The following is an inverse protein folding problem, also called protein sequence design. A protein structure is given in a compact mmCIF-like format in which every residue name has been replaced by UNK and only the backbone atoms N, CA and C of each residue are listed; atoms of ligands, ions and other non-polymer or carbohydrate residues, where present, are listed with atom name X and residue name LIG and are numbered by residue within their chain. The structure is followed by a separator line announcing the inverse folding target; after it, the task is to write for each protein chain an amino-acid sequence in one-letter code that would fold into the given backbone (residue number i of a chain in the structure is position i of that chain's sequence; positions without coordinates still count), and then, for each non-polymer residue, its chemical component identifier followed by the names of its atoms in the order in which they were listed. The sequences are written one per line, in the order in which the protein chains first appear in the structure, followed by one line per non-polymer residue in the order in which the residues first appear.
data_IF_704257331824
#
_entry.id   IF_704257331824
#
_cell.length_a   1.000
_cell.length_b   1.000
_cell.length_c   1.000
_cell.angle_alpha   90.00
_cell.angle_beta   90.00
_cell.angle_gamma   90.00
#
_symmetry.space_group_name_H-M   'P 1'
#
loop_
_entity.id
_entity.type
_entity.pdbx_description
1 polymer ?
#
# COMPACT_ATOMS: atom_id res chain seq x y z
N UNK A 1 -16.73 1.98 -1.11
CA UNK A 1 -15.52 1.69 -0.50
C UNK A 1 -14.48 2.81 -1.11
N UNK A 2 -13.54 3.22 -0.57
CA UNK A 2 -12.94 3.86 -0.96
C UNK A 2 -11.05 3.59 -1.33
N UNK A 3 -10.47 4.46 -2.09
CA UNK A 3 -9.05 3.58 -2.17
C UNK A 3 -8.07 4.59 -1.51
N UNK A 4 -8.27 4.44 -0.18
CA UNK A 4 -6.85 5.98 0.73
C UNK A 4 -6.00 5.80 0.30
N UNK A 5 -5.57 7.34 0.17
CA UNK A 5 -4.23 7.54 0.30
C UNK A 5 -3.60 7.04 1.83
N UNK A 6 -2.52 6.42 2.11
CA UNK A 6 -1.65 6.32 2.85
C UNK A 6 -1.05 7.24 3.11
N UNK A 7 -0.72 7.96 4.36
CA UNK A 7 -0.11 9.29 4.34
C UNK A 7 -0.34 9.39 5.97
N UNK A 8 0.63 9.74 7.07
CA UNK A 8 1.91 9.61 7.32
C UNK A 8 2.53 8.32 7.39
N UNK A 9 1.84 7.23 7.54
CA UNK A 9 1.95 6.31 7.52
C UNK A 9 1.67 5.00 6.71
N UNK A 10 1.74 3.85 6.54
CA UNK A 10 1.49 2.96 5.73
C UNK A 10 1.06 1.94 6.85
N UNK A 11 -0.51 0.86 7.09
CA UNK A 11 0.02 0.50 7.76
C UNK A 11 -0.68 1.11 9.26
N UNK A 12 0.45 -0.31 10.43
CA UNK A 12 0.29 0.87 11.98
C UNK A 12 1.82 1.00 12.36
N UNK A 13 1.63 2.03 13.32
CA UNK A 13 2.96 1.76 14.15
C UNK A 13 2.60 1.11 15.19
N UNK A 14 3.30 0.17 15.57
CA UNK A 14 3.30 -0.33 17.10
C UNK A 14 2.77 0.33 17.95
N UNK A 15 1.71 -0.19 19.13
CA UNK A 15 0.68 0.39 19.86
C UNK A 15 0.19 1.44 19.49
N UNK A 16 0.44 2.23 18.23
CA UNK A 16 -0.11 3.13 17.67
C UNK A 16 0.25 4.59 17.79
N UNK A 17 1.61 4.13 18.16
CA UNK A 17 2.67 5.25 18.31
C UNK A 17 3.96 5.43 17.85
N UNK A 18 4.67 6.57 17.55
CA UNK A 18 6.43 6.33 17.40
C UNK A 18 6.43 7.12 18.13
N UNK A 19 8.27 6.49 18.17
CA UNK A 19 9.06 7.91 19.21
C UNK A 19 10.09 8.61 18.28
N UNK A 20 10.39 9.72 18.43
CA UNK A 20 10.53 10.29 17.52
C UNK A 20 11.54 11.82 18.42
N UNK A 21 13.04 11.67 18.37
CA UNK A 21 13.72 12.60 19.62
C UNK A 21 12.92 12.44 21.26
N UNK A 22 13.38 11.48 21.34
CA UNK A 22 12.69 10.96 22.88
C UNK A 22 11.31 11.17 23.11
N UNK A 23 10.37 11.83 22.25
CA UNK A 23 8.94 12.39 22.64
C UNK A 23 8.27 11.29 21.38
N UNK A 24 6.83 10.58 22.46
CA UNK A 24 6.23 9.43 21.53
C UNK A 24 5.00 10.82 20.96
N UNK A 25 4.72 9.88 19.60
CA UNK A 25 3.91 10.71 18.94
C UNK A 25 2.77 9.70 18.40
N UNK A 26 1.04 9.99 19.00
CA UNK A 26 0.20 8.88 18.28
C UNK A 26 -0.20 8.73 17.24
N UNK A 27 -0.31 7.78 16.19
CA UNK A 27 -1.37 7.57 15.36
C UNK A 27 -1.99 6.48 14.77
N UNK A 28 -2.93 6.62 13.58
CA UNK A 28 -3.77 6.00 13.65
C UNK A 28 -3.45 5.09 12.03
N UNK A 29 -4.29 3.66 11.57
CA UNK A 29 -3.74 2.98 11.19
C UNK A 29 -4.02 4.03 9.41
N UNK A 30 -3.11 3.48 8.76
CA UNK A 30 -2.63 4.16 7.44
C UNK A 30 -2.92 5.74 7.20
N UNK A 31 -2.39 6.48 8.35
CA UNK A 31 -2.35 7.62 9.09
C UNK A 31 -3.22 8.66 8.72
N UNK A 32 -3.18 10.01 8.43
CA UNK A 32 -4.28 10.98 8.32
C UNK A 32 -4.87 11.36 7.02
N UNK A 33 -4.13 11.26 6.07
CA UNK A 33 -4.46 11.76 4.66
C UNK A 33 -5.84 11.05 4.14
N UNK A 34 -5.91 9.96 4.43
CA UNK A 34 -7.00 9.87 4.13
C UNK A 34 -8.44 10.21 4.81
N UNK A 35 -8.61 10.93 5.55
CA UNK A 35 -9.41 11.57 6.62
C UNK A 35 -9.41 13.01 6.56
N UNK A 36 -8.63 13.52 5.72
CA UNK A 36 -8.12 14.93 5.26
C UNK A 36 -8.65 15.88 3.76
N UNK A 37 -9.37 16.89 3.77
CA UNK A 37 -9.50 17.06 2.60
C UNK A 37 -8.19 18.00 2.09
N UNK A 38 -8.92 17.71 0.66
CA UNK A 38 -7.47 18.13 0.00
C UNK A 38 -7.97 18.90 -1.26
N UNK A 39 -6.88 20.34 -1.52
CA UNK A 39 -7.60 21.29 -2.02
C UNK A 39 -7.25 21.01 -3.57
N UNK A 40 -7.79 21.09 -4.43
CA UNK A 40 -7.76 21.15 -6.34
C UNK A 40 -6.87 21.90 -6.24
N UNK A 41 -5.48 22.21 -6.81
CA UNK A 41 -4.71 22.65 -7.43
C UNK A 41 -4.84 23.43 -8.48
N UNK A 42 -4.82 22.21 -9.55
CA UNK A 42 -4.31 22.16 -11.00
C UNK A 42 -5.81 21.44 -11.53
N UNK A 43 -5.83 21.85 -12.71
CA UNK A 43 -6.93 20.91 -13.61
C UNK A 43 -6.66 21.05 -15.27
N UNK A 44 -6.55 19.92 -15.67
CA UNK A 44 -6.72 20.19 -17.18
C UNK A 44 -7.44 19.01 -18.13
N UNK A 45 -7.74 19.47 -19.20
CA UNK A 45 -8.64 18.00 -19.89
C UNK A 45 -8.76 16.50 -18.98
N UNK A 46 -7.15 16.05 -19.39
CA UNK A 46 -6.27 14.69 -19.06
C UNK A 46 -6.30 14.46 -17.26
N UNK A 47 -5.73 15.71 -16.80
CA UNK A 47 -4.73 15.69 -15.03
C UNK A 47 -5.49 16.79 -14.68
N UNK A 48 -5.63 16.56 -13.06
CA UNK A 48 -6.10 17.07 -11.71
C UNK A 48 -5.21 16.32 -10.81
N UNK A 49 -4.66 18.06 -10.05
CA UNK A 49 -4.19 17.78 -9.20
C UNK A 49 -4.72 18.57 -7.79
N UNK A 50 -4.51 17.68 -6.89
CA UNK A 50 -4.57 18.09 -5.50
C UNK A 50 -3.63 18.00 -4.04
N UNK A 51 -3.46 18.77 -3.76
CA UNK A 51 -2.70 19.32 -2.57
C UNK A 51 -3.33 19.00 -0.69
N UNK A 52 -2.91 18.24 -0.05
CA UNK A 52 -2.51 18.01 1.29
C UNK A 52 -1.60 18.97 2.12
N UNK A 53 -1.67 20.20 3.01
CA UNK A 53 -0.97 20.78 3.79
C UNK A 53 -0.75 20.83 5.32
N UNK A 54 -0.11 20.86 5.51
CA UNK A 54 0.32 20.80 7.30
C UNK A 54 -0.71 21.82 8.07
N UNK A 55 -1.40 21.17 9.43
CA UNK A 55 -2.22 21.91 10.16
C UNK A 55 -1.96 22.00 11.46
N UNK A 56 -2.78 22.31 12.06
CA UNK A 56 -2.37 22.42 13.49
C UNK A 56 -2.70 20.75 13.95
N UNK A 57 -3.40 20.37 13.50
CA UNK A 57 -3.75 19.00 13.61
C UNK A 57 -3.00 17.61 13.70
N UNK A 58 -2.61 18.11 12.34
CA UNK A 58 -1.22 17.01 11.89
C UNK A 58 0.09 17.66 12.62
N UNK A 59 0.61 18.62 12.89
CA UNK A 59 1.61 19.07 13.58
C UNK A 59 1.15 18.78 14.87
N UNK A 60 0.59 18.08 15.43
CA UNK A 60 0.16 17.63 16.54
C UNK A 60 1.05 16.67 16.83
N UNK A 61 0.58 15.52 15.85
CA UNK A 61 1.04 13.97 15.81
C UNK A 61 1.91 14.09 14.47
N UNK A 62 2.28 14.71 13.38
CA UNK A 62 2.92 14.80 12.79
C UNK A 62 4.24 16.17 12.93
N UNK A 63 5.34 16.33 13.17
CA UNK A 63 6.01 17.35 13.31
C UNK A 63 6.45 18.20 12.51
N UNK A 64 6.13 18.50 11.50
CA UNK A 64 7.07 18.74 10.23
C UNK A 64 5.92 19.23 9.52
N UNK A 65 6.05 20.37 9.06
CA UNK A 65 5.64 21.37 7.69
C UNK A 65 6.00 20.70 6.66
N UNK A 66 4.90 20.24 5.97
CA UNK A 66 4.56 19.39 4.31
C UNK A 66 3.96 20.05 3.25
N UNK A 67 3.85 19.29 2.46
CA UNK A 67 3.19 19.34 1.16
C UNK A 67 2.89 18.19 0.47
N UNK A 68 1.97 17.31 0.47
CA UNK A 68 1.77 16.06 0.01
C UNK A 68 0.97 16.21 -1.17
N UNK A 69 1.31 15.89 -2.28
CA UNK A 69 0.73 16.35 -4.06
C UNK A 69 0.30 15.24 -4.83
N UNK A 70 -1.27 14.89 -4.83
CA UNK A 70 -1.78 13.74 -6.05
C UNK A 70 -1.89 14.28 -7.65
N UNK A 71 -1.27 13.81 -8.31
CA UNK A 71 -1.47 14.78 -9.61
C UNK A 71 -2.40 13.09 -10.40
N UNK A 72 -3.65 12.84 -10.76
CA UNK A 72 -3.79 11.69 -11.66
C UNK A 72 -3.81 12.31 -12.72
N UNK A 73 -3.48 11.11 -13.70
CA UNK A 73 -3.27 11.49 -16.01
C UNK A 73 -4.14 10.41 -15.95
N UNK A 74 -5.14 10.82 -16.55
CA UNK A 74 -5.73 9.72 -17.86
C UNK A 74 -4.91 9.64 -19.25
N UNK A 75 -4.62 8.66 -19.61
CA UNK A 75 -3.57 8.45 -20.76
C UNK A 75 -4.45 7.05 -21.56
N UNK A 76 -5.17 7.48 -22.81
CA UNK A 76 -5.98 6.50 -23.16
C UNK A 76 -6.92 5.60 -22.08
N UNK A 77 -6.37 4.12 -21.99
CA UNK A 77 -7.24 3.10 -20.86
C UNK A 77 -6.00 3.18 -19.53
N UNK A 78 -5.51 3.57 -19.39
CA UNK A 78 -4.86 3.84 -18.10
C UNK A 78 -4.67 5.52 -17.50
N UNK A 79 -4.71 4.91 -15.75
CA UNK A 79 -4.59 6.13 -15.25
C UNK A 79 -3.52 5.85 -14.35
N UNK A 80 -2.16 7.03 -14.23
CA UNK A 80 -1.32 7.48 -13.34
C UNK A 80 -1.66 8.29 -12.48
N UNK A 81 -1.07 7.81 -11.09
CA UNK A 81 -1.06 8.62 -9.87
C UNK A 81 -0.15 8.83 -9.85
N UNK A 82 0.34 10.35 -9.47
CA UNK A 82 1.58 10.51 -9.31
C UNK A 82 1.79 11.15 -7.51
N UNK A 83 2.93 10.94 -6.62
CA UNK A 83 3.09 11.30 -5.22
C UNK A 83 3.63 11.98 -5.47
N UNK A 84 3.79 13.46 -4.96
CA UNK A 84 5.06 14.39 -4.78
C UNK A 84 4.57 14.78 -2.70
N UNK A 85 5.81 14.69 -2.31
CA UNK A 85 5.91 14.66 -0.89
C UNK A 85 7.35 15.89 -1.26
N UNK A 86 6.52 17.12 -0.11
CA UNK A 86 7.57 18.49 0.06
C UNK A 86 8.23 18.14 1.46
N UNK A 87 9.07 18.18 2.20
CA UNK A 87 9.52 18.50 3.23
C UNK A 87 9.58 20.41 3.60
N UNK A 88 8.96 21.17 4.24
CA UNK A 88 8.88 22.68 4.29
C UNK A 88 9.88 22.99 5.75
N UNK A 89 9.95 21.67 6.56
CA UNK A 89 10.86 22.18 7.89
C UNK A 89 12.56 21.91 7.28
N UNK A 90 13.25 22.44 8.30
CA UNK A 90 14.97 22.80 8.06
C UNK A 90 14.91 20.77 8.59
N UNK A 91 14.24 19.82 9.61
CA UNK A 91 15.08 19.10 10.13
C UNK A 91 14.28 17.92 8.69
N UNK A 92 14.89 16.43 8.89
CA UNK A 92 15.14 15.20 8.57
C UNK A 92 13.06 15.06 8.61
N UNK A 93 12.21 14.85 7.53
CA UNK A 93 10.88 14.04 7.60
C UNK A 93 10.70 12.73 7.69
N UNK A 94 10.41 12.02 8.20
CA UNK A 94 10.61 10.86 8.27
C UNK A 94 9.31 10.05 7.99
N UNK A 95 8.40 9.03 7.27
CA UNK A 95 7.01 8.91 6.79
C UNK A 95 7.10 7.68 5.93
N UNK A 96 6.12 7.37 5.84
CA UNK A 96 5.53 5.74 4.79
C UNK A 96 4.57 6.18 4.06
N UNK A 97 4.59 5.69 2.49
CA UNK A 97 3.33 6.18 1.82
C UNK A 97 2.77 5.44 0.71
N UNK A 98 1.68 5.20 0.26
CA UNK A 98 1.10 4.43 -0.41
C UNK A 98 -0.01 4.66 -0.51
N UNK A 99 -0.43 3.01 -1.58
CA UNK A 99 -1.98 3.34 -1.74
C UNK A 99 -2.59 2.39 -1.59
N UNK A 100 -3.90 2.60 -2.04
CA UNK A 100 -5.25 1.40 -1.13
C UNK A 100 -5.95 1.21 -2.42
N UNK A 101 -5.99 0.55 -3.49
CA UNK A 101 -6.55 1.01 -4.41
C UNK A 101 -7.01 -0.62 -4.49
N UNK A 102 -8.20 -0.76 -4.06
CA UNK A 102 -9.32 -2.02 -4.44
C UNK A 102 -10.44 -2.24 -6.09
N UNK A 103 -10.20 -3.62 -6.35
CA UNK A 103 -10.84 -3.79 -7.52
C UNK A 103 -11.81 -5.14 -7.33
N UNK A 104 -12.75 -4.84 -8.04
CA UNK A 104 -13.72 -6.10 -8.20
C UNK A 104 -12.86 -7.37 -8.53
N UNK A 105 -13.60 -8.42 -7.62
CA UNK A 105 -13.06 -10.00 -7.69
C UNK A 105 -13.95 -10.52 -7.13
N UNK A 106 -15.25 -11.07 -7.51
CA UNK A 106 -14.84 -12.15 -9.04
C UNK A 106 -15.99 -10.53 -9.82
N UNK A 107 -15.88 -10.20 -11.22
CA UNK A 107 -15.92 -8.66 -12.09
C UNK A 107 -17.14 -9.30 -13.15
N UNK A 108 -16.98 -10.80 -13.48
CA UNK A 108 -18.04 -11.25 -14.49
C UNK A 108 -19.04 -11.98 -13.65
N UNK A 109 -20.50 -11.93 -13.76
CA UNK A 109 -21.10 -12.78 -13.60
C UNK A 109 -21.06 -14.52 -13.58
N UNK A 110 -21.79 -15.02 -12.91
CA UNK A 110 -21.58 -16.51 -12.14
C UNK A 110 -20.22 -16.82 -12.26
N UNK A 111 -19.35 -16.00 -11.60
CA UNK A 111 -17.54 -16.18 -11.71
C UNK A 111 -17.86 -16.29 -10.11
N UNK A 112 -16.21 -17.00 -9.37
CA UNK A 112 -16.31 -16.49 -8.06
C UNK A 112 -14.71 -16.22 -8.09
N UNK A 113 -14.36 -15.65 -7.23
CA UNK A 113 -12.97 -14.72 -6.79
C UNK A 113 -12.12 -16.09 -7.14
N UNK A 114 -11.74 -17.45 -6.47
CA UNK A 114 -11.25 -18.32 -6.71
C UNK A 114 -10.79 -18.90 -7.99
N UNK A 115 -11.72 -18.47 -9.03
CA UNK A 115 -11.33 -18.69 -10.59
C UNK A 115 -10.36 -17.18 -11.07
N UNK A 116 -10.17 -16.25 -10.20
CA UNK A 116 -9.33 -15.12 -10.63
C UNK A 116 -7.55 -14.97 -10.21
N UNK A 117 -6.77 -14.73 -11.01
CA UNK A 117 -5.66 -14.75 -10.16
C UNK A 117 -4.81 -13.74 -10.28
N UNK A 118 -3.90 -13.73 -8.95
CA UNK A 118 -2.42 -12.81 -9.45
C UNK A 118 -1.88 -12.77 -10.51
N UNK A 119 -1.35 -11.85 -10.68
CA UNK A 119 -0.04 -11.55 -12.21
C UNK A 119 0.89 -10.92 -11.61
N UNK A 120 2.04 -11.38 -12.06
CA UNK A 120 3.44 -10.76 -11.76
C UNK A 120 4.58 -10.95 -13.17
N UNK A 121 5.38 -9.91 -13.20
CA UNK A 121 6.36 -10.14 -14.04
C UNK A 121 7.60 -10.71 -13.60
N UNK A 122 7.72 -10.90 -12.05
CA UNK A 122 9.11 -11.06 -11.77
C UNK A 122 8.76 -12.69 -11.18
N UNK A 123 9.33 -13.89 -10.90
CA UNK A 123 9.05 -15.19 -10.47
C UNK A 123 10.36 -16.17 -10.77
N UNK A 124 10.31 -17.45 -10.54
CA UNK A 124 9.08 -17.79 -10.01
C UNK A 124 8.48 -18.21 -8.36
N UNK A 125 9.17 -17.52 -7.81
CA UNK A 125 9.00 -17.39 -6.68
C UNK A 125 8.78 -16.07 -5.92
N UNK A 126 8.16 -15.50 -5.24
CA UNK A 126 8.06 -14.33 -4.70
C UNK A 126 8.03 -14.67 -2.70
N UNK A 127 8.85 -13.77 -1.90
CA UNK A 127 8.72 -14.02 -0.72
C UNK A 127 7.94 -12.89 0.30
N UNK A 128 6.77 -13.05 1.21
CA UNK A 128 5.61 -12.77 1.98
C UNK A 128 5.99 -12.66 3.40
N UNK A 129 5.25 -11.90 4.03
CA UNK A 129 5.17 -11.88 5.67
C UNK A 129 3.64 -11.55 5.73
N UNK A 130 3.39 -12.30 7.18
CA UNK A 130 1.92 -11.65 7.50
C UNK A 130 2.24 -11.38 8.45
N UNK A 131 0.96 -10.45 8.77
CA UNK A 131 0.80 -9.72 10.20
C UNK A 131 0.18 -10.43 10.90
N UNK A 132 1.27 -10.13 11.83
CA UNK A 132 1.00 -10.65 13.65
C UNK A 132 -0.63 -10.92 14.07
N UNK A 133 -0.88 -11.74 14.32
CA UNK A 133 -2.94 -11.98 14.96
C UNK A 133 -2.70 -11.11 15.35
N UNK A 134 -4.35 -10.15 14.62
CA UNK A 134 -5.31 -9.14 15.48
C UNK A 134 -4.13 -7.69 15.60
N UNK A 135 -2.76 -7.70 15.22
CA UNK A 135 -1.72 -6.19 15.76
C UNK A 135 -1.94 -5.02 15.18
N UNK A 136 -2.54 -5.53 13.45
CA UNK A 136 -1.99 -4.80 11.94
C UNK A 136 -0.46 -4.22 11.95
N UNK A 137 0.78 -5.59 12.56
CA UNK A 137 1.78 -4.53 12.18
C UNK A 137 2.52 -6.34 11.88
N UNK A 138 3.73 -6.29 10.91
CA UNK A 138 4.28 -7.60 10.03
C UNK A 138 4.78 -8.21 11.57
N UNK A 139 4.88 -9.91 11.40
CA UNK A 139 5.40 -10.82 12.15
C UNK A 139 6.91 -11.00 11.56
N UNK A 140 8.04 -10.56 12.32
CA UNK A 140 9.31 -10.51 10.61
C UNK A 140 9.94 -11.94 11.30
N UNK A 141 9.91 -12.19 12.32
CA UNK A 141 10.12 -13.79 12.67
C UNK A 141 9.99 -15.18 11.46
N UNK A 142 8.95 -15.10 10.78
CA UNK A 142 8.85 -15.79 9.86
C UNK A 142 8.28 -14.98 8.33
N UNK A 143 8.79 -15.81 7.42
CA UNK A 143 8.75 -15.59 5.86
C UNK A 143 8.32 -16.24 5.04
N UNK A 144 7.09 -16.43 4.68
CA UNK A 144 6.63 -17.28 3.00
C UNK A 144 7.08 -16.99 1.87
N UNK A 145 6.52 -18.44 1.32
CA UNK A 145 7.09 -18.54 0.30
C UNK A 145 5.79 -18.52 -0.75
N UNK A 146 5.19 -17.49 -1.92
CA UNK A 146 4.40 -17.98 -2.84
C UNK A 146 5.07 -18.61 -4.51
N UNK A 147 4.84 -19.92 -4.66
CA UNK A 147 4.83 -20.42 -5.71
C UNK A 147 4.23 -20.25 -6.92
N UNK A 148 4.98 -19.62 -7.97
CA UNK A 148 4.57 -18.69 -9.03
C UNK A 148 4.08 -19.65 -10.53
N UNK A 149 3.11 -19.68 -11.05
CA UNK A 149 2.98 -20.71 -12.15
C UNK A 149 3.37 -19.43 -13.38
N UNK A 150 4.20 -20.01 -14.15
CA UNK A 150 4.72 -19.55 -15.53
C UNK A 150 3.82 -19.53 -16.94
N UNK A 151 3.50 -18.34 -17.06
CA UNK A 151 2.18 -18.18 -18.11
C UNK A 151 2.55 -17.52 -19.16
N UNK A 152 2.94 -17.44 -20.25
CA UNK A 152 3.27 -17.03 -21.37
C UNK A 152 4.65 -15.77 -21.15
N UNK A 153 4.17 -14.18 -20.97
CA UNK A 153 5.29 -12.95 -20.20
C UNK A 153 5.19 -12.92 -18.85
N UNK A 154 3.89 -13.60 -17.99
CA UNK A 154 3.76 -13.65 -16.55
C UNK A 154 4.19 -14.82 -16.08
N UNK A 155 4.08 -14.63 -14.59
CA UNK A 155 3.95 -15.58 -13.62
C UNK A 155 2.71 -15.61 -12.90
N UNK A 156 1.67 -16.31 -12.69
CA UNK A 156 -0.03 -16.17 -11.87
C UNK A 156 0.44 -16.88 -10.87
N UNK A 157 -0.92 -16.91 -9.65
CA UNK A 157 -1.03 -17.37 -8.57
C UNK A 157 -2.47 -17.32 -8.47
N UNK A 158 -3.30 -18.22 -8.35
CA UNK A 158 -4.79 -18.71 -7.96
C UNK A 158 -5.19 -17.57 -6.58
N UNK A 159 -6.12 -17.01 -6.64
CA UNK A 159 -6.68 -16.40 -5.39
C UNK A 159 -7.70 -16.99 -4.97
N UNK A 160 -6.57 -18.32 -3.86
CA UNK A 160 -8.01 -18.66 -3.25
C UNK A 160 -8.58 -18.35 -1.86
N UNK A 161 -9.39 -19.73 -1.46
CA UNK A 161 -10.78 -19.05 -0.50
C UNK A 161 -9.69 -18.92 0.30
N UNK A 162 -8.72 -19.15 0.82
CA UNK A 162 -7.70 -19.35 2.12
C UNK A 162 -6.72 -18.43 2.29
N UNK A 163 -6.03 -17.33 0.81
CA UNK A 163 -5.24 -16.41 0.54
C UNK A 163 -5.37 -15.53 1.94
N UNK A 164 -6.31 -14.75 2.20
CA UNK A 164 -6.30 -13.84 2.83
C UNK A 164 -6.89 -14.21 4.17
N UNK A 165 -6.74 -15.21 4.89
CA UNK A 165 -7.40 -15.97 6.54
C UNK A 165 -6.67 -15.53 7.55
N UNK A 166 -4.94 -14.90 6.95
CA UNK A 166 -4.04 -14.70 7.42
C UNK A 166 -3.85 -12.98 7.44
N UNK A 167 -4.65 -12.24 7.01
CA UNK A 167 -5.06 -10.42 6.46
C UNK A 167 -3.81 -10.52 5.32
N UNK A 168 -3.08 -9.50 5.37
CA UNK A 168 -2.34 -9.00 4.25
C UNK A 168 -1.05 -9.87 4.04
N UNK A 169 -0.41 -10.11 2.57
CA UNK A 169 0.29 -10.57 2.39
C UNK A 169 1.34 -9.84 2.18
N UNK A 170 2.95 -9.13 2.72
CA UNK A 170 3.42 -7.82 2.82
C UNK A 170 4.68 -8.64 1.92
N UNK A 171 5.17 -8.32 1.25
CA UNK A 171 6.41 -8.04 -0.17
C UNK A 171 7.53 -6.80 0.40
N UNK A 172 8.47 -7.36 0.74
CA UNK A 172 9.25 -6.50 1.48
C UNK A 172 10.32 -6.45 0.15
N UNK A 173 11.45 -5.73 -0.12
CA UNK A 173 12.81 -5.77 -1.30
C UNK A 173 12.51 -5.44 -2.26
N UNK A 174 11.19 -4.25 -2.71
CA UNK A 174 10.52 -3.99 -4.27
C UNK A 174 10.68 -5.33 -4.87
N UNK A 175 10.23 -6.48 -4.48
CA UNK A 175 10.24 -7.55 -5.24
C UNK A 175 9.23 -7.48 -6.58
N UNK A 176 8.21 -6.52 -6.20
CA UNK A 176 7.23 -6.07 -6.66
C UNK A 176 7.09 -5.02 -8.05
N UNK A 177 7.66 -5.30 -8.95
CA UNK A 177 6.94 -3.32 -10.06
C UNK A 177 6.28 -3.61 -10.70
N UNK A 178 5.19 -4.84 -10.32
CA UNK A 178 4.04 -4.93 -11.77
C UNK A 178 3.22 -5.88 -10.82
N UNK A 179 2.24 -5.64 -10.82
CA UNK A 179 1.08 -6.52 -10.46
C UNK A 179 -0.17 -6.34 -11.21
N UNK A 180 -0.70 -7.48 -11.12
CA UNK A 180 -2.32 -7.58 -11.54
C UNK A 180 -3.38 -8.62 -11.38
N UNK A 181 -4.12 -8.44 -12.07
CA UNK A 181 -5.40 -10.04 -11.59
C UNK A 181 -6.08 -9.96 -13.32
N UNK A 182 -5.61 -11.66 -13.78
CA UNK A 182 -6.73 -12.20 -14.82
C UNK A 182 -8.17 -12.61 -14.52
N UNK A 183 -8.57 -12.11 -15.44
CA UNK A 183 -10.06 -13.14 -15.36
C UNK A 183 -9.79 -14.81 -15.26
N UNK A 184 -10.73 -15.60 -15.28
CA UNK A 184 -10.71 -17.12 -15.12
C UNK A 184 -10.22 -17.85 -16.69
N UNK A 185 -10.29 -16.80 -17.73
CA UNK A 185 -9.05 -17.34 -19.00
C UNK A 185 -8.14 -16.70 -18.78
N UNK A 186 -7.27 -16.33 -18.45
CA UNK A 186 -6.28 -15.59 -17.73
C UNK A 186 -5.75 -14.59 -18.65
N UNK A 187 -6.80 -13.65 -19.29
CA UNK A 187 -6.44 -12.83 -19.92
C UNK A 187 -6.56 -11.37 -18.89
N UNK A 188 -5.63 -10.45 -18.94
CA UNK A 188 -5.40 -9.37 -17.50
C UNK A 188 -6.79 -8.77 -17.70
N UNK A 189 -7.19 -8.33 -17.02
CA UNK A 189 -8.62 -7.70 -16.26
C UNK A 189 -7.98 -6.14 -16.35
N UNK A 190 -6.99 -6.26 -14.57
CA UNK A 190 -6.16 -5.06 -14.57
C UNK A 190 -4.75 -5.22 -14.52
N UNK A 191 -3.89 -4.39 -15.03
CA UNK A 191 -2.60 -4.21 -14.48
C UNK A 191 -2.12 -2.59 -14.20
N UNK A 192 -0.98 -3.28 -12.77
CA UNK A 192 -0.15 -1.91 -12.69
C UNK A 192 1.25 -2.10 -12.29
N UNK A 193 1.60 -0.75 -13.09
CA UNK A 193 2.93 -0.59 -12.75
C UNK A 193 3.30 0.21 -11.73
N UNK A 194 4.49 -0.09 -10.56
CA UNK A 194 4.48 0.23 -9.45
C UNK A 194 5.98 0.73 -9.53
N UNK A 195 6.65 1.16 -10.45
CA UNK A 195 8.23 1.20 -10.28
C UNK A 195 8.61 2.08 -9.12
N UNK A 196 9.78 2.02 -8.53
CA UNK A 196 10.02 2.88 -7.16
C UNK A 196 9.68 2.35 -5.68
N UNK A 197 8.34 1.69 -5.76
CA UNK A 197 7.63 1.04 -4.94
C UNK A 197 8.80 0.21 -3.84
N UNK A 198 8.94 0.08 -2.80
CA UNK A 198 9.71 -0.68 -2.06
C UNK A 198 9.12 -1.89 -1.52
N UNK A 199 7.46 -1.60 -1.07
CA UNK A 199 7.32 -2.52 -0.71
C UNK A 199 5.77 -2.82 -1.17
N UNK A 200 5.15 -3.69 -1.02
CA UNK A 200 3.89 -4.08 -1.50
C UNK A 200 3.22 -5.09 -1.15
N UNK A 201 1.35 -4.54 -0.39
CA UNK A 201 0.55 -5.17 -0.56
C UNK A 201 -0.63 -6.04 -0.75
N UNK A 202 -1.00 -7.22 -0.91
CA UNK A 202 -2.06 -7.75 -1.45
C UNK A 202 -3.19 -8.28 -0.43
N UNK A 203 -4.12 -7.65 -0.10
CA UNK A 203 -5.30 -7.80 0.32
C UNK A 203 -6.75 -8.12 0.21
N UNK A 204 -7.24 -8.71 0.81
CA UNK A 204 -9.15 -8.88 0.81
C UNK A 204 -9.35 -9.23 2.26
N UNK A 205 -10.66 -9.00 2.07
CA UNK A 205 -11.71 -9.67 3.55
C UNK A 205 -11.87 -11.64 3.23
N UNK A 206 -11.40 -12.18 4.31
CA UNK A 206 -11.98 -13.65 4.33
C UNK A 206 -13.19 -13.90 3.29
N UNK A 207 -12.86 -15.12 2.71
CA UNK A 207 -13.56 -15.95 1.70
C UNK A 207 -15.04 -16.17 2.65
N UNK A 208 -16.48 -15.81 2.07
CA UNK A 208 -17.69 -15.84 2.82
C UNK A 208 -17.98 -14.54 4.12
N UNK A 209 -17.38 -13.96 4.02
CA UNK A 209 -17.47 -12.50 4.30
C UNK A 209 -17.96 -11.47 3.07
N UNK A 210 -19.71 -11.27 3.78
CA UNK A 210 -20.89 -10.35 3.42
C UNK A 210 -19.45 -8.91 3.04
N UNK A 211 -19.88 -8.59 1.11
CA UNK A 211 -19.08 -7.50 0.51
C UNK A 211 -17.75 -8.01 0.91
N UNK A 212 -17.15 -9.02 0.03
CA UNK A 212 -15.68 -9.11 0.21
C UNK A 212 -15.75 -9.13 -1.42
N UNK A 213 -16.02 -8.30 -2.27
CA UNK A 213 -16.14 -9.14 -3.89
C UNK A 213 -15.21 -7.83 -3.98
N UNK A 214 -13.59 -7.80 -4.02
CA UNK A 214 -12.55 -6.94 -3.79
C UNK A 214 -10.67 -7.56 -3.93
N UNK A 215 -10.02 -7.22 -4.68
CA UNK A 215 -8.54 -7.44 -4.40
C UNK A 215 -7.73 -6.46 -4.05
N UNK A 216 -7.12 -6.00 -3.28
CA UNK A 216 -6.56 -4.80 -3.02
C UNK A 216 -4.86 -4.64 -3.31
N UNK A 217 -4.41 -4.30 -4.34
CA UNK A 217 -3.24 -4.45 -4.88
C UNK A 217 -2.45 -2.67 -4.06
N UNK A 218 -1.58 -3.00 -3.59
CA UNK A 218 -1.31 -1.95 -2.54
C UNK A 218 0.65 -1.70 -2.77
N UNK A 219 0.83 -0.52 -3.20
CA UNK A 219 1.99 0.04 -3.57
C UNK A 219 2.40 0.57 -2.70
N UNK A 220 3.74 0.33 -1.89
CA UNK A 220 4.06 1.17 -1.00
C UNK A 220 5.39 1.43 -1.08
N UNK A 221 5.92 2.46 -0.30
CA UNK A 221 7.07 2.89 -0.17
C UNK A 221 7.47 2.77 1.59
N UNK A 222 7.89 2.42 2.04
CA UNK A 222 8.09 1.74 3.73
C UNK A 222 6.59 0.90 4.23
N UNK A 223 6.54 0.44 4.96
CA UNK A 223 5.55 -0.61 5.27
C UNK A 223 5.18 0.00 7.05
N UNK A 224 3.89 -0.77 7.83
CA UNK A 224 4.30 -0.80 8.78
C UNK A 224 4.52 -1.26 9.62
N UNK A 225 4.66 -1.50 11.12
CA UNK A 225 6.03 -1.55 11.76
C UNK A 225 6.06 -3.26 11.99
N UNK A 226 7.15 -3.86 12.48
CA UNK A 226 7.09 -5.09 13.19
C UNK A 226 6.68 -4.93 14.35
N UNK A 227 5.97 -6.03 14.59
CA UNK A 227 5.19 -6.53 15.80
C UNK A 227 6.36 -6.67 17.15
N UNK A 228 6.32 -5.49 18.18
CA UNK A 228 7.19 -5.49 19.18
C UNK A 228 8.55 -4.21 18.92
N UNK A 229 8.05 -3.41 17.47
CA UNK A 229 9.20 -2.36 17.21
C UNK A 229 8.59 -1.58 18.31
N UNK A 230 9.80 -0.95 19.18
CA UNK A 230 9.53 0.64 20.24
C UNK A 230 11.07 1.19 20.34
N UNK A 231 11.48 1.53 18.88
CA UNK A 231 12.30 1.89 18.97
C UNK A 231 12.26 3.32 18.09
N UNK A 232 13.05 4.74 18.59
CA UNK A 232 13.31 5.89 17.29
C UNK A 232 12.57 5.84 15.80
N UNK A 233 11.81 6.36 15.52
CA UNK A 233 11.31 6.41 13.76
C UNK A 233 12.94 6.52 12.78
N UNK A 234 13.75 6.76 13.22
CA UNK A 234 14.70 7.12 12.25
C UNK A 234 15.58 5.33 12.50
N UNK A 235 15.37 4.63 13.36
CA UNK A 235 15.60 3.03 13.86
C UNK A 235 14.64 2.09 12.33
N UNK A 236 13.59 2.58 12.36
CA UNK A 236 12.32 1.96 11.80
C UNK A 236 13.58 0.78 10.60
N UNK A 237 13.77 -0.40 10.79
CA UNK A 237 14.05 -1.10 9.94
C UNK A 237 13.34 -1.78 8.45
N UNK A 238 13.59 -1.77 7.26
CA UNK A 238 12.51 -2.01 5.96
C UNK A 238 11.81 -1.04 5.79
N UNK A 239 11.67 0.28 6.30
CA UNK A 239 11.12 1.66 5.89
C UNK A 239 12.02 2.10 5.44
N UNK A 240 11.92 2.31 3.95
CA UNK A 240 12.48 3.28 3.27
C UNK A 240 12.05 4.66 4.00
N UNK A 241 12.83 5.06 4.80
CA UNK A 241 12.60 6.63 5.15
C UNK A 241 12.67 7.29 3.96
N UNK A 242 11.89 8.00 3.55
CA UNK A 242 12.57 9.25 2.73
C UNK A 242 12.54 10.64 2.99
N UNK A 243 14.18 10.57 3.60
CA UNK A 243 14.86 12.14 3.65
C UNK A 243 14.89 13.17 2.66
N UNK A 244 13.58 13.71 2.59
CA UNK A 244 13.70 14.88 2.22
C UNK A 244 14.86 15.77 3.01
N UNK A 245 15.86 16.38 1.86
CA UNK A 245 16.73 17.77 2.32
C UNK A 245 15.75 18.45 1.53
#
# INVERSE_FOLDING_TARGET
MHAPILFQNVGKHFENSYCLNGKTYATSQHGFARDKEFTKIHATENAISFELQDDEETLAIFPWNFSLILTYTLSKNSLSIAYQVKNKSQETMYFTIGGHPGFSVPVLPDTKRNQYHLLFKKGPVLQYKLIYEGSGNVCKEKEYTLPLESVGTHYRYPITDDLFDRDALVFDDGQISYAGISYPDGTPYIEMECEGFTHFGIWSMKAGTENAPFVCLEPWMGRCDDYGFSEEMSNVSGSDLLETI
#
